data_IF_960385392215
#
_entry.id   IF_960385392215
#
_cell.length_a   1.000
_cell.length_b   1.000
_cell.length_c   1.000
_cell.angle_alpha   90.00
_cell.angle_beta   90.00
_cell.angle_gamma   90.00
#
_symmetry.space_group_name_H-M   'P 1'
#
loop_
_entity.id
_entity.type
_entity.pdbx_description
1 polymer ?
#
# COMPACT_ATOMS: atom_id res chain seq x y z
N UNK A 1 -11.96 10.44 31.88
CA UNK A 1 -12.20 9.81 33.48
C UNK A 1 -12.72 8.11 33.37
N UNK A 2 -11.39 7.12 33.84
CA UNK A 2 -11.70 5.87 33.64
C UNK A 2 -13.39 5.47 35.01
N UNK A 3 -13.92 5.31 34.60
CA UNK A 3 -14.41 4.83 36.18
C UNK A 3 -14.45 3.27 36.73
N UNK A 4 -14.15 4.03 38.39
CA UNK A 4 -13.46 2.84 39.62
C UNK A 4 -14.40 1.62 39.36
N UNK A 5 -15.31 1.76 38.88
CA UNK A 5 -16.20 0.95 39.24
C UNK A 5 -16.84 0.21 38.34
N UNK A 6 -17.03 0.50 37.45
CA UNK A 6 -17.75 -0.26 36.05
C UNK A 6 -16.09 -0.86 35.81
N UNK A 7 -16.42 -2.50 35.10
CA UNK A 7 -15.13 -3.23 34.79
C UNK A 7 -15.52 -4.26 34.36
N UNK A 8 -14.66 -4.73 32.94
CA UNK A 8 -15.56 -5.49 32.00
C UNK A 8 -15.32 -6.93 32.56
N UNK A 9 -15.43 -8.32 32.11
CA UNK A 9 -15.27 -9.08 32.47
C UNK A 9 -14.22 -9.98 32.43
N UNK A 10 -12.90 -9.29 32.23
CA UNK A 10 -11.78 -9.39 32.20
C UNK A 10 -10.97 -8.58 33.91
N UNK A 11 -11.75 -7.86 34.41
CA UNK A 11 -11.49 -6.66 35.38
C UNK A 11 -10.71 -5.47 34.92
N UNK A 12 -10.94 -5.34 33.83
CA UNK A 12 -10.50 -4.22 33.61
C UNK A 12 -11.20 -2.55 33.50
N UNK A 13 -11.04 -1.35 34.19
CA UNK A 13 -11.64 -0.27 34.02
C UNK A 13 -12.37 -0.09 32.51
N UNK A 14 -13.33 -0.20 32.55
CA UNK A 14 -14.42 0.86 31.39
C UNK A 14 -13.67 2.19 30.78
N UNK A 15 -13.34 2.29 30.21
CA UNK A 15 -13.23 3.82 29.25
C UNK A 15 -14.00 3.93 28.74
N UNK A 16 -14.98 4.89 29.42
CA UNK A 16 -16.42 5.35 28.74
C UNK A 16 -16.49 6.39 27.52
N UNK A 17 -15.13 7.31 27.92
CA UNK A 17 -14.62 8.10 26.23
C UNK A 17 -14.08 7.56 25.12
N UNK A 18 -13.72 5.69 25.48
CA UNK A 18 -12.98 5.36 24.55
C UNK A 18 -13.94 5.02 23.08
N UNK A 19 -15.16 5.57 23.25
CA UNK A 19 -16.05 6.04 22.10
C UNK A 19 -16.21 7.47 21.89
N UNK A 20 -16.08 7.94 22.47
CA UNK A 20 -16.53 9.72 22.40
C UNK A 20 -14.70 10.11 21.39
N UNK A 21 -15.54 10.85 20.20
CA UNK A 21 -14.72 11.44 19.38
C UNK A 21 -14.57 10.24 17.82
N UNK A 22 -15.13 9.19 17.99
CA UNK A 22 -15.14 8.38 17.04
C UNK A 22 -16.03 9.11 15.82
N UNK A 23 -17.03 10.24 15.94
CA UNK A 23 -17.15 11.42 15.45
C UNK A 23 -16.60 12.77 15.32
N UNK A 24 -16.23 12.66 14.30
CA UNK A 24 -15.23 14.02 13.92
C UNK A 24 -16.58 15.40 14.58
N UNK A 25 -16.04 16.49 15.10
CA UNK A 25 -16.98 17.69 14.86
C UNK A 25 -17.90 17.63 14.02
N UNK A 26 -16.80 17.76 12.14
CA UNK A 26 -17.10 17.78 10.75
C UNK A 26 -18.15 16.98 10.64
N UNK A 27 -17.79 15.42 11.12
CA UNK A 27 -18.63 14.26 10.20
C UNK A 27 -20.47 14.74 11.42
N UNK A 28 -20.05 15.18 12.54
CA UNK A 28 -21.45 15.42 13.03
C UNK A 28 -22.14 16.88 12.88
N UNK A 29 -21.63 18.30 12.09
CA UNK A 29 -22.08 19.12 11.56
C UNK A 29 -22.55 18.55 9.91
N UNK A 30 -21.91 17.41 9.43
CA UNK A 30 -22.49 16.98 8.46
C UNK A 30 -24.00 16.21 8.27
N UNK A 31 -23.87 15.69 9.41
CA UNK A 31 -25.22 14.56 9.80
C UNK A 31 -26.18 15.09 10.36
N UNK A 32 -25.87 16.61 10.83
CA UNK A 32 -27.06 17.52 11.85
C UNK A 32 -27.72 18.59 10.11
N UNK A 33 -27.32 18.04 8.61
CA UNK A 33 -27.57 18.86 7.36
C UNK A 33 -26.84 20.41 7.19
N UNK A 34 -25.79 20.39 7.42
CA UNK A 34 -24.79 21.43 7.49
C UNK A 34 -24.22 21.22 5.89
N UNK A 35 -24.21 22.05 5.01
CA UNK A 35 -23.70 22.04 3.70
C UNK A 35 -22.47 21.85 4.11
N UNK A 36 -21.59 20.98 3.48
CA UNK A 36 -20.30 20.80 3.19
C UNK A 36 -19.68 20.82 1.52
N UNK A 37 -18.75 22.28 1.73
CA UNK A 37 -18.64 22.54 0.26
C UNK A 37 -17.03 21.49 0.00
N UNK A 38 -17.37 20.90 -1.50
CA UNK A 38 -16.53 19.60 -1.44
C UNK A 38 -15.71 20.34 -2.81
N UNK A 39 -14.63 19.62 -2.80
CA UNK A 39 -13.55 20.26 -4.16
C UNK A 39 -13.86 18.77 -5.14
N UNK A 40 -13.93 19.57 -6.22
CA UNK A 40 -14.24 18.21 -6.85
C UNK A 40 -13.12 18.29 -7.96
N UNK A 41 -12.08 18.57 -8.06
CA UNK A 41 -10.98 18.67 -9.07
C UNK A 41 -9.80 18.54 -8.28
N UNK A 42 -8.92 17.49 -8.85
CA UNK A 42 -7.21 17.06 -8.28
C UNK A 42 -6.39 17.93 -9.13
N UNK A 43 -5.54 18.31 -8.26
CA UNK A 43 -4.54 19.68 -9.02
C UNK A 43 -3.29 19.08 -8.46
N UNK A 44 -3.07 18.05 -7.93
CA UNK A 44 -1.77 17.39 -7.51
C UNK A 44 -1.35 16.02 -7.98
N UNK A 45 -2.07 15.35 -8.07
CA UNK A 45 -1.49 13.85 -8.55
C UNK A 45 -1.81 13.92 -10.03
N UNK A 46 -0.87 13.44 -10.42
CA UNK A 46 -0.87 13.16 -11.87
C UNK A 46 -1.58 11.66 -12.13
N UNK A 47 -2.94 12.61 -14.00
CA UNK A 47 -3.56 11.33 -14.51
C UNK A 47 -3.39 10.55 -14.18
N UNK A 48 -4.52 9.21 -13.04
CA UNK A 48 -4.45 8.14 -12.88
C UNK A 48 -4.24 7.70 -11.81
N UNK A 49 -3.67 8.61 -10.81
CA UNK A 49 -2.92 8.00 -9.54
C UNK A 49 -3.94 8.11 -8.39
N UNK A 50 -4.62 8.89 -8.81
CA UNK A 50 -5.90 8.71 -7.70
C UNK A 50 -7.32 7.79 -7.52
N UNK A 51 -6.97 7.29 -9.47
CA UNK A 51 -8.30 6.43 -9.50
C UNK A 51 -8.31 5.39 -8.44
N UNK A 52 -7.42 4.40 -8.52
CA UNK A 52 -7.76 3.67 -7.28
C UNK A 52 -8.15 4.18 -6.24
N UNK A 53 -7.42 5.15 -5.24
CA UNK A 53 -8.20 5.58 -4.09
C UNK A 53 -9.25 5.69 -4.22
N UNK A 54 -9.70 6.70 -5.32
CA UNK A 54 -11.38 7.15 -5.75
C UNK A 54 -12.35 5.66 -5.59
N UNK A 55 -11.72 5.13 -6.52
CA UNK A 55 -13.04 3.69 -6.43
C UNK A 55 -12.68 3.02 -5.10
N UNK A 56 -11.74 2.83 -4.21
CA UNK A 56 -11.91 2.40 -2.85
C UNK A 56 -12.86 2.40 -2.07
N UNK A 57 -12.41 4.52 -1.97
CA UNK A 57 -12.86 5.12 -0.58
C UNK A 57 -13.77 6.41 -0.69
N UNK A 58 -13.51 6.43 -2.23
CA UNK A 58 -14.36 7.81 -2.51
C UNK A 58 -15.93 7.30 -3.94
N UNK A 59 -16.50 6.20 -3.66
CA UNK A 59 -17.08 5.80 -4.37
C UNK A 59 -18.61 6.66 -4.91
N UNK A 60 -19.17 7.70 -3.55
CA UNK A 60 -20.14 8.22 -3.81
C UNK A 60 -19.34 9.60 -4.12
N UNK A 61 -17.87 10.01 -5.73
CA UNK A 61 -17.42 10.82 -5.52
C UNK A 61 -16.68 10.49 -7.07
N UNK A 62 -17.71 9.47 -7.82
CA UNK A 62 -17.09 9.17 -8.87
C UNK A 62 -16.62 10.17 -10.27
N UNK A 63 -16.95 11.31 -9.77
CA UNK A 63 -17.04 12.18 -10.97
C UNK A 63 -16.16 13.33 -10.48
N UNK A 64 -15.26 12.82 -10.06
CA UNK A 64 -13.51 13.55 -9.67
C UNK A 64 -12.71 14.04 -11.07
N UNK A 65 -12.66 15.27 -11.07
CA UNK A 65 -12.15 15.91 -12.51
C UNK A 65 -10.25 15.86 -12.26
N UNK A 66 -9.39 15.76 -12.92
CA UNK A 66 -8.40 16.30 -13.36
C UNK A 66 -7.91 17.63 -13.67
N UNK A 67 -7.11 17.93 -13.15
CA UNK A 67 -6.82 19.55 -13.97
C UNK A 67 -6.04 19.23 -14.95
N UNK A 68 -6.45 19.55 -16.19
CA UNK A 68 -5.97 19.39 -17.99
C UNK A 68 -4.64 19.72 -18.02
N UNK A 69 -3.49 20.62 -17.54
CA UNK A 69 -2.45 21.00 -17.42
C UNK A 69 -1.51 20.64 -16.01
N UNK A 70 -1.90 20.73 -14.88
CA UNK A 70 -1.32 20.31 -13.94
C UNK A 70 -1.31 18.79 -13.50
N UNK A 71 -1.80 17.74 -14.01
CA UNK A 71 -1.79 16.65 -14.08
C UNK A 71 -1.74 15.79 -15.21
N UNK A 72 -0.94 16.72 -16.28
CA UNK A 72 -0.25 15.85 -17.21
C UNK A 72 0.90 15.12 -17.13
N UNK A 73 0.95 13.78 -17.41
CA UNK A 73 2.18 13.18 -17.19
C UNK A 73 3.70 13.92 -17.92
N UNK A 74 3.32 14.76 -18.78
CA UNK A 74 4.38 15.40 -19.29
C UNK A 74 4.51 16.78 -18.54
N UNK A 75 3.58 17.49 -17.62
CA UNK A 75 3.92 18.25 -17.24
C UNK A 75 5.06 17.91 -16.14
N UNK A 76 5.98 19.15 -16.35
CA UNK A 76 7.41 18.91 -15.64
C UNK A 76 7.33 18.47 -14.10
N UNK A 77 6.33 18.46 -13.32
CA UNK A 77 6.39 18.18 -12.42
C UNK A 77 5.85 16.54 -11.93
N UNK A 78 5.33 15.81 -13.48
CA UNK A 78 5.02 14.69 -13.04
C UNK A 78 6.77 13.78 -13.87
N UNK A 79 7.70 14.58 -14.24
CA UNK A 79 9.04 13.98 -14.46
C UNK A 79 9.69 12.63 -13.69
N UNK A 80 9.53 12.73 -12.30
CA UNK A 80 9.78 11.45 -11.62
C UNK A 80 8.93 10.53 -12.25
N UNK A 81 7.74 10.91 -12.02
CA UNK A 81 6.83 9.74 -12.58
C UNK A 81 7.17 8.96 -13.51
N UNK A 82 7.17 9.81 -14.90
CA UNK A 82 7.30 9.29 -15.64
C UNK A 82 8.81 8.37 -16.06
N UNK A 83 9.98 9.12 -15.08
CA UNK A 83 11.12 7.97 -15.11
C UNK A 83 11.08 7.04 -14.50
N UNK A 84 10.40 6.83 -13.30
CA UNK A 84 9.81 5.32 -12.74
C UNK A 84 9.30 4.48 -13.47
N UNK A 85 8.20 4.61 -14.29
CA UNK A 85 7.64 3.89 -15.20
C UNK A 85 8.10 3.47 -16.09
N UNK A 86 9.26 4.56 -16.79
CA UNK A 86 10.06 3.96 -17.55
C UNK A 86 11.13 3.11 -17.00
N UNK A 87 11.58 3.09 -15.96
CA UNK A 87 12.59 2.42 -15.12
C UNK A 87 11.70 0.93 -14.93
N UNK A 88 10.50 1.01 -14.12
CA UNK A 88 9.99 -0.77 -13.87
C UNK A 88 9.55 -1.10 -15.20
N UNK A 89 9.16 -0.52 -16.08
CA UNK A 89 8.63 -1.40 -17.15
C UNK A 89 9.61 -2.07 -17.94
N UNK A 90 11.07 -1.55 -18.08
CA UNK A 90 12.53 -1.71 -18.66
C UNK A 90 12.61 -2.85 -17.74
N UNK A 91 12.59 -2.64 -15.90
CA UNK A 91 13.29 -3.79 -15.92
C UNK A 91 12.60 -5.51 -15.48
N UNK A 92 11.11 -4.93 -15.54
CA UNK A 92 9.97 -6.40 -15.87
C UNK A 92 9.07 -6.33 -17.21
N UNK A 93 9.59 -6.78 -17.94
CA UNK A 93 8.55 -6.57 -19.49
C UNK A 93 7.45 -6.99 -18.72
N UNK A 94 7.27 -7.66 -17.82
CA UNK A 94 5.98 -8.96 -17.35
C UNK A 94 5.03 -7.27 -16.98
N UNK A 95 5.26 -5.99 -16.07
CA UNK A 95 4.89 -4.72 -15.84
C UNK A 95 4.46 -4.64 -17.58
N UNK A 96 2.71 -4.07 -17.19
CA UNK A 96 1.71 -3.78 -18.57
C UNK A 96 2.46 -2.00 -18.03
N UNK A 97 2.64 -1.48 -19.43
CA UNK A 97 2.70 0.36 -18.83
C UNK A 97 1.33 0.86 -18.56
N UNK A 98 1.72 2.24 -18.15
CA UNK A 98 0.51 2.90 -17.80
C UNK A 98 0.14 3.58 -19.45
N UNK A 99 -1.84 3.15 -19.05
CA UNK A 99 -2.34 3.68 -20.28
C UNK A 99 -2.01 5.86 -20.86
N UNK A 100 -1.35 5.70 -22.49
CA UNK A 100 -0.85 7.19 -22.46
C UNK A 100 -1.94 7.71 -21.91
N UNK A 101 -1.32 9.01 -21.75
CA UNK A 101 -1.87 9.89 -20.81
C UNK A 101 -2.09 10.06 -19.31
N UNK A 102 -1.73 9.07 -19.11
CA UNK A 102 -1.84 8.58 -17.39
C UNK A 102 -0.59 7.87 -16.87
N UNK A 103 -0.36 7.60 -15.62
CA UNK A 103 0.27 7.30 -14.67
C UNK A 103 -0.63 5.89 -13.73
N UNK A 104 -0.11 5.08 -13.68
CA UNK A 104 -0.96 3.98 -12.60
C UNK A 104 0.22 3.64 -11.39
N UNK A 105 -0.13 3.28 -10.09
CA UNK A 105 0.54 2.60 -9.26
C UNK A 105 0.97 0.90 -9.29
N UNK A 106 2.10 0.52 -9.02
CA UNK A 106 2.79 -0.55 -9.17
C UNK A 106 2.60 -0.99 -7.84
N UNK A 107 2.21 -2.44 -7.62
CA UNK A 107 2.57 -3.83 -6.52
C UNK A 107 3.37 -4.33 -6.56
N UNK A 108 4.72 -4.32 -5.83
CA UNK A 108 6.16 -4.86 -5.89
C UNK A 108 5.55 -5.92 -4.90
N UNK A 109 5.31 -7.12 -5.76
CA UNK A 109 5.36 -8.52 -4.93
C UNK A 109 6.48 -9.05 -4.67
N UNK A 110 6.60 -9.06 -2.86
CA UNK A 110 7.39 -10.01 -2.52
C UNK A 110 6.88 -11.34 -1.20
N UNK A 111 6.80 -12.36 -2.07
CA UNK A 111 6.13 -13.71 -1.78
C UNK A 111 7.35 -14.11 -0.73
N UNK A 112 7.14 -15.07 0.32
CA UNK A 112 7.78 -15.76 1.19
C UNK A 112 8.58 -15.33 1.94
N UNK A 113 8.39 -13.87 2.43
CA UNK A 113 8.72 -13.09 3.61
C UNK A 113 8.66 -13.47 4.95
N UNK A 114 9.54 -13.16 5.33
CA UNK A 114 9.97 -13.67 7.21
C UNK A 114 9.15 -12.44 7.77
N UNK A 115 8.06 -12.73 8.70
CA UNK A 115 7.38 -11.96 9.69
C UNK A 115 7.71 -11.76 11.13
N UNK A 116 8.57 -10.98 11.38
CA UNK A 116 8.83 -11.13 12.97
C UNK A 116 8.33 -10.39 13.90
N UNK A 117 7.75 -10.56 15.22
CA UNK A 117 6.94 -10.05 15.98
C UNK A 117 7.66 -9.45 16.89
N UNK A 118 7.79 -8.21 17.41
CA UNK A 118 8.18 -7.23 17.75
C UNK A 118 7.44 -6.30 18.93
N UNK A 119 6.92 -6.74 20.15
CA UNK A 119 6.55 -6.44 21.09
C UNK A 119 4.83 -6.98 20.45
N UNK A 120 3.91 -5.74 20.48
CA UNK A 120 3.05 -5.97 19.81
C UNK A 120 2.73 -5.52 18.64
N UNK A 121 3.83 -5.49 17.22
CA UNK A 121 3.76 -5.13 16.23
C UNK A 121 5.39 -6.05 15.25
N UNK A 122 5.05 -5.95 13.99
CA UNK A 122 5.19 -6.67 12.94
C UNK A 122 6.23 -5.85 12.48
N UNK A 123 7.32 -7.27 12.11
CA UNK A 123 8.72 -6.67 11.24
C UNK A 123 9.26 -7.42 10.21
N UNK A 124 8.70 -6.73 8.63
CA UNK A 124 9.45 -7.60 7.49
C UNK A 124 10.48 -6.78 6.91
N UNK A 125 11.47 -7.81 7.45
CA UNK A 125 13.01 -7.10 7.09
C UNK A 125 13.36 -6.84 5.69
N UNK A 126 12.64 -8.32 4.84
CA UNK A 126 12.61 -8.27 3.30
C UNK A 126 12.34 -7.83 2.35
N UNK A 127 10.88 -7.01 3.30
CA UNK A 127 10.64 -5.89 2.52
C UNK A 127 11.12 -4.65 2.20
N UNK A 128 11.45 -4.16 3.94
CA UNK A 128 12.40 -2.94 3.68
C UNK A 128 13.34 -3.19 2.73
N UNK A 129 14.04 -4.20 3.02
CA UNK A 129 14.74 -3.72 2.25
C UNK A 129 15.20 -3.80 0.89
N UNK A 130 14.29 -4.68 0.43
CA UNK A 130 13.77 -4.68 -1.60
C UNK A 130 13.29 -3.29 -1.94
N UNK A 131 12.44 -3.13 -0.62
CA UNK A 131 11.83 -1.60 -1.54
C UNK A 131 13.19 -0.64 -1.43
N UNK A 132 14.18 -0.62 -0.66
CA UNK A 132 15.00 0.56 -0.53
C UNK A 132 16.15 0.21 -1.79
N UNK A 133 16.00 -1.07 -1.85
CA UNK A 133 17.30 -1.40 -2.70
C UNK A 133 16.53 -1.12 -4.35
N UNK A 134 15.52 -0.99 -4.38
CA UNK A 134 14.69 -1.36 -5.59
C UNK A 134 14.77 0.81 -5.96
N UNK A 135 14.52 1.30 -5.14
CA UNK A 135 15.06 3.14 -5.22
C UNK A 135 16.26 3.10 -5.16
N UNK A 136 17.01 2.93 -4.79
CA UNK A 136 18.38 3.04 -4.80
C UNK A 136 19.20 2.52 -5.88
N UNK A 137 18.60 1.47 -6.93
CA UNK A 137 18.62 1.56 -8.17
C UNK A 137 18.24 2.10 -9.15
N UNK A 138 16.72 2.32 -9.09
CA UNK A 138 16.26 4.11 -9.52
C UNK A 138 16.78 5.26 -9.78
N UNK A 139 17.34 5.71 -8.67
CA UNK A 139 18.03 6.63 -8.69
C UNK A 139 19.35 6.33 -9.13
N UNK A 140 20.25 5.33 -9.00
CA UNK A 140 21.06 5.24 -9.76
C UNK A 140 21.15 5.19 -11.82
N UNK A 141 20.06 4.40 -11.71
CA UNK A 141 19.59 4.27 -13.22
C UNK A 141 19.08 5.96 -13.84
N UNK A 142 18.43 6.98 -13.03
CA UNK A 142 18.01 8.22 -13.25
C UNK A 142 18.32 9.30 -12.69
N UNK A 143 19.88 9.88 -12.54
CA UNK A 143 20.42 10.99 -12.07
C UNK A 143 20.14 12.18 -11.78
N UNK A 144 18.80 12.79 -12.43
CA UNK A 144 18.14 13.83 -12.17
C UNK A 144 16.49 13.41 -11.01
N UNK A 145 17.06 12.32 -10.32
CA UNK A 145 15.99 11.85 -10.02
C UNK A 145 16.78 12.30 -7.98
N UNK A 146 16.02 12.82 -7.47
CA UNK A 146 16.76 13.05 -6.24
C UNK A 146 15.89 12.88 -4.81
N UNK A 147 16.33 11.86 -3.82
CA UNK A 147 16.42 11.20 -3.19
C UNK A 147 15.59 12.14 -2.19
N UNK A 148 15.98 13.09 -1.92
CA UNK A 148 15.41 13.93 -1.05
C UNK A 148 13.73 14.13 -1.05
N UNK A 149 13.03 13.87 -1.76
CA UNK A 149 11.72 13.82 -2.39
C UNK A 149 10.92 12.95 -2.83
N UNK A 150 11.58 11.69 -2.26
CA UNK A 150 10.84 10.45 -2.00
C UNK A 150 10.20 10.57 -0.63
N UNK A 151 8.78 9.91 -0.61
CA UNK A 151 8.04 9.11 0.70
C UNK A 151 7.80 8.16 0.83
N UNK A 152 8.89 7.32 1.60
CA UNK A 152 8.84 6.19 2.55
C UNK A 152 7.46 5.98 3.33
N UNK A 153 7.09 5.51 3.66
CA UNK A 153 6.27 4.91 4.76
C UNK A 153 5.74 3.84 4.91
N UNK A 154 5.48 3.19 5.77
CA UNK A 154 5.60 1.79 6.57
C UNK A 154 4.06 1.52 7.63
N UNK A 155 3.34 0.74 7.06
CA UNK A 155 2.19 0.35 8.26
C UNK A 155 2.51 0.07 9.39
N UNK A 156 3.69 -0.73 9.71
CA UNK A 156 4.36 -1.17 11.02
C UNK A 156 5.55 0.06 11.61
N UNK A 157 5.81 0.37 12.80
CA UNK A 157 6.96 1.33 13.52
C UNK A 157 8.38 1.13 13.28
N UNK A 158 8.28 -0.98 13.87
CA UNK A 158 9.26 -1.50 13.60
C UNK A 158 10.15 -1.52 12.26
N UNK A 159 9.33 -1.56 11.45
CA UNK A 159 10.00 -1.44 9.87
C UNK A 159 10.04 0.00 9.69
N UNK A 160 9.86 0.90 10.30
CA UNK A 160 10.57 2.41 10.31
C UNK A 160 11.74 2.58 10.35
N UNK A 161 11.84 2.04 11.69
CA UNK A 161 13.20 1.79 12.75
C UNK A 161 14.37 1.43 11.81
N UNK A 162 13.93 0.15 11.33
CA UNK A 162 14.98 -0.71 10.70
C UNK A 162 14.94 -0.01 9.33
N UNK A 163 14.11 0.63 9.06
CA UNK A 163 14.74 0.80 7.11
C UNK A 163 15.03 2.16 7.53
N UNK A 164 14.94 2.97 8.71
CA UNK A 164 15.77 4.31 9.35
C UNK A 164 17.21 3.82 9.74
N UNK A 165 17.53 2.83 9.94
CA UNK A 165 19.12 1.95 10.55
C UNK A 165 20.15 1.77 9.39
N UNK A 166 18.95 1.15 8.17
CA UNK A 166 19.32 0.69 6.57
C UNK A 166 19.91 1.75 6.14
N UNK A 167 18.92 3.06 5.75
CA UNK A 167 19.04 3.74 5.49
C UNK A 167 20.51 4.65 5.01
N UNK A 168 20.94 5.05 6.65
CA UNK A 168 21.95 5.40 6.72
C UNK A 168 23.58 5.07 6.16
N UNK A 169 23.03 3.42 5.69
CA UNK A 169 24.54 2.61 5.01
C UNK A 169 23.89 2.63 3.40
N UNK A 170 23.55 3.44 3.07
CA UNK A 170 22.79 3.50 1.42
C UNK A 170 23.02 4.79 1.11
N UNK A 171 24.46 5.18 0.13
CA UNK A 171 25.19 6.14 -0.14
C UNK A 171 24.07 6.74 -1.19
N UNK A 172 23.54 6.37 -2.15
CA UNK A 172 22.92 6.79 -3.06
C UNK A 172 21.62 7.23 -2.24
N UNK A 173 20.75 6.72 -1.36
CA UNK A 173 19.54 7.50 -0.94
C UNK A 173 20.15 8.46 0.46
N UNK A 174 21.10 8.91 0.51
CA UNK A 174 21.83 9.23 1.98
C UNK A 174 21.37 10.98 2.22
N UNK A 175 20.26 11.36 1.16
CA UNK A 175 19.40 12.48 1.76
C UNK A 175 18.17 12.13 1.46
N UNK A 176 17.66 10.90 1.53
CA UNK A 176 16.05 10.49 1.70
C UNK A 176 15.71 10.58 2.84
N UNK A 177 14.73 11.63 3.30
CA UNK A 177 13.91 11.38 4.37
C UNK A 177 13.67 10.76 4.97
N UNK A 178 13.60 10.00 6.67
CA UNK A 178 13.43 9.09 6.98
C UNK A 178 11.83 8.43 6.97
N UNK A 179 12.37 7.54 6.56
CA UNK A 179 10.88 6.68 6.83
C UNK A 179 9.99 6.92 7.68
N UNK A 180 8.78 6.78 7.64
CA UNK A 180 7.82 7.28 8.55
C UNK A 180 6.83 6.12 8.79
N UNK A 181 5.86 6.09 9.97
CA UNK A 181 4.47 5.63 9.92
C UNK A 181 3.29 6.28 9.24
N UNK A 182 2.20 5.77 8.86
CA UNK A 182 0.98 5.93 8.61
C UNK A 182 0.38 7.28 9.52
N UNK A 183 0.71 7.01 10.95
CA UNK A 183 0.08 7.50 12.10
C UNK A 183 0.69 8.51 12.49
N UNK A 184 2.08 9.11 12.36
CA UNK A 184 2.80 9.68 12.17
C UNK A 184 3.40 10.90 11.12
N UNK A 185 2.98 10.31 9.93
CA UNK A 185 2.87 11.28 8.73
C UNK A 185 1.85 12.68 8.81
N UNK A 186 2.74 13.45 8.44
CA UNK A 186 2.01 14.77 9.05
C UNK A 186 2.24 15.10 7.26
N UNK A 187 1.34 15.13 6.85
CA UNK A 187 0.46 15.44 5.53
C UNK A 187 1.88 15.73 4.02
N UNK A 188 3.01 15.10 4.41
CA UNK A 188 4.03 15.38 3.61
C UNK A 188 3.66 14.62 2.18
N UNK A 189 3.84 15.39 0.81
CA UNK A 189 3.93 15.09 -0.73
C UNK A 189 5.26 14.37 -1.01
N UNK A 190 5.33 13.52 -2.10
CA UNK A 190 6.42 13.64 -2.83
C UNK A 190 6.23 13.21 -3.90
N UNK A 191 6.84 13.16 -5.00
CA UNK A 191 6.82 12.74 -6.35
C UNK A 191 6.81 11.17 -6.63
N UNK A 192 7.43 10.43 -5.72
CA UNK A 192 7.57 9.10 -5.44
C UNK A 192 7.59 8.91 -3.85
N UNK A 193 6.19 8.10 -4.50
CA UNK A 193 6.00 7.21 -2.48
C UNK A 193 5.98 5.97 -3.02
N UNK A 194 6.53 5.52 -1.55
CA UNK A 194 6.31 4.12 -1.46
C UNK A 194 5.93 3.36 -0.29
N UNK A 195 4.69 2.59 -0.10
CA UNK A 195 4.45 1.96 0.90
C UNK A 195 4.85 0.63 1.08
N UNK A 196 5.48 -0.07 2.81
CA UNK A 196 6.05 -0.99 2.74
C UNK A 196 4.39 -1.38 3.58
N UNK A 197 3.80 -2.66 3.25
CA UNK A 197 2.95 -3.30 4.17
C UNK A 197 3.57 -3.90 5.45
N UNK A 198 4.53 -4.15 4.82
CA UNK A 198 4.91 -5.75 5.72
C UNK A 198 3.87 -7.25 5.67
N UNK A 199 3.56 -7.43 5.01
CA UNK A 199 2.21 -8.21 5.58
C UNK A 199 3.18 -9.22 4.63
N UNK A 200 2.58 -10.88 4.97
CA UNK A 200 2.73 -12.02 4.59
C UNK A 200 0.93 -12.70 4.49
N UNK A 201 1.19 -13.39 3.05
CA UNK A 201 0.32 -14.74 3.74
C UNK A 201 -0.01 -15.64 4.38
N UNK A 202 -0.84 -15.78 5.03
CA UNK A 202 -1.53 -16.50 6.42
C UNK A 202 -1.18 -15.58 7.23
N UNK A 203 -0.68 -14.08 7.46
CA UNK A 203 -0.61 -13.46 8.29
C UNK A 203 -1.75 -12.49 8.48
N UNK A 204 -2.06 -12.10 9.80
CA UNK A 204 -3.22 -10.51 9.65
C UNK A 204 -2.13 -9.37 9.19
N UNK A 205 -3.22 -9.18 7.94
CA UNK A 205 -2.76 -8.15 7.39
C UNK A 205 -2.49 -6.41 8.26
N UNK A 206 -2.97 -6.52 9.91
CA UNK A 206 -2.86 -5.68 10.94
C UNK A 206 -2.88 -4.36 10.31
N UNK A 207 -1.94 -3.54 10.28
CA UNK A 207 -2.40 -1.76 9.97
C UNK A 207 -2.93 -0.97 8.80
N UNK A 208 -2.53 -2.05 7.64
CA UNK A 208 -3.25 -1.66 6.44
C UNK A 208 -4.87 -2.45 6.24
N UNK A 209 -5.60 -2.88 7.15
CA UNK A 209 -6.59 -3.28 7.31
C UNK A 209 -7.92 -2.60 7.57
N UNK A 210 -6.91 -1.60 8.19
CA UNK A 210 -7.62 -0.41 8.69
C UNK A 210 -7.62 0.81 7.00
N UNK A 211 -9.10 0.83 6.65
CA UNK A 211 -9.15 1.85 5.46
C UNK A 211 -8.75 3.34 5.30
N UNK A 212 -9.22 3.88 6.72
CA UNK A 212 -8.57 5.20 6.55
C UNK A 212 -7.00 5.54 6.40
N UNK A 213 -6.27 4.24 7.50
CA UNK A 213 -4.88 4.37 7.53
C UNK A 213 -4.39 3.55 5.81
N UNK A 214 -5.04 2.89 5.02
CA UNK A 214 -4.89 2.42 3.41
C UNK A 214 -5.12 3.35 2.60
N UNK A 215 -6.11 4.49 2.69
CA UNK A 215 -6.75 5.57 1.79
C UNK A 215 -5.20 6.85 2.47
N UNK A 216 -4.80 7.12 3.58
CA UNK A 216 -3.69 7.66 3.75
C UNK A 216 -2.62 7.49 3.32
N UNK A 217 -2.53 6.07 3.05
CA UNK A 217 -0.84 5.80 2.39
C UNK A 217 -1.45 5.87 1.08
N UNK A 218 -2.46 5.63 0.41
CA UNK A 218 -2.47 5.37 -0.96
C UNK A 218 -2.54 7.09 -1.67
N UNK A 219 -2.66 8.40 -1.01
CA UNK A 219 -2.63 9.64 -1.39
C UNK A 219 -1.82 10.70 -1.30
N UNK A 220 -0.44 9.64 -1.16
CA UNK A 220 0.52 10.77 -0.55
C UNK A 220 1.55 10.45 -2.12
N UNK A 221 1.32 10.33 -2.99
CA UNK A 221 2.15 10.56 -4.63
C UNK A 221 1.68 11.15 -5.07
N UNK A 222 2.56 12.05 -6.01
CA UNK A 222 2.02 13.08 -6.68
C UNK A 222 2.44 12.70 -8.20
N UNK A 223 3.36 11.47 -8.28
CA UNK A 223 3.84 11.08 -9.71
C UNK A 223 3.98 9.11 -9.59
N UNK A 224 4.04 9.09 -8.94
CA UNK A 224 4.73 7.30 -8.75
C UNK A 224 4.45 6.95 -7.05
N UNK A 225 3.85 5.78 -7.36
CA UNK A 225 2.64 4.92 -5.94
C UNK A 225 3.44 3.60 -6.47
N UNK A 226 4.46 3.29 -5.12
CA UNK A 226 4.94 1.56 -5.37
C UNK A 226 4.46 0.89 -3.74
N UNK A 227 3.80 -0.02 -4.70
CA UNK A 227 3.12 -0.49 -2.91
C UNK A 227 4.07 -2.42 -2.87
N UNK A 228 4.55 -2.28 -1.88
CA UNK A 228 5.41 -3.44 -1.32
C UNK A 228 5.16 -4.35 -0.35
N UNK A 229 4.59 -5.76 -1.01
CA UNK A 229 3.94 -6.28 -0.03
C UNK A 229 3.99 -8.04 -0.81
N UNK A 230 3.14 -8.45 0.13
CA UNK A 230 2.68 -10.00 -0.46
C UNK A 230 0.92 -10.01 -1.19
N UNK A 231 1.35 -10.50 -2.53
CA UNK A 231 -0.35 -9.83 -3.30
C UNK A 231 -1.25 -11.07 -2.77
N UNK A 232 -0.93 -12.12 -2.25
CA UNK A 232 -1.61 -13.49 -1.69
C UNK A 232 -2.49 -12.92 -0.05
N UNK A 233 -1.68 -12.14 0.29
CA UNK A 233 -2.29 -11.45 1.88
C UNK A 233 -3.59 -11.46 2.14
N UNK A 234 -4.04 -11.47 0.76
CA UNK A 234 -5.95 -11.44 1.23
C UNK A 234 -6.65 -12.72 0.39
N UNK A 235 -5.28 -13.89 0.40
CA UNK A 235 -5.92 -15.11 -0.64
C UNK A 235 -5.50 -14.94 -2.05
N UNK A 236 -6.00 -15.88 -2.68
CA UNK A 236 -5.64 -16.11 -4.15
C UNK A 236 -6.45 -14.84 -5.04
N UNK A 237 -5.49 -14.36 -5.78
CA UNK A 237 -6.28 -13.49 -7.02
C UNK A 237 -6.77 -13.97 -7.88
N UNK A 238 -5.89 -14.89 -8.39
CA UNK A 238 -6.14 -15.66 -9.48
C UNK A 238 -6.37 -17.16 -9.45
N UNK A 239 -7.05 -18.06 -10.53
CA UNK A 239 -7.03 -19.30 -10.56
C UNK A 239 -8.54 -19.91 -10.36
N UNK A 240 -8.55 -21.02 -9.67
CA UNK A 240 -10.14 -21.43 -9.79
C UNK A 240 -10.98 -20.76 -8.75
N UNK A 241 -12.22 -20.28 -9.77
CA UNK A 241 -13.12 -19.56 -9.22
C UNK A 241 -14.00 -19.44 -8.00
N UNK A 242 -13.64 -20.97 -7.57
CA UNK A 242 -14.33 -21.15 -6.28
C UNK A 242 -13.67 -20.37 -5.05
N UNK A 243 -11.93 -20.32 -5.38
CA UNK A 243 -11.31 -20.14 -4.47
C UNK A 243 -10.94 -18.66 -4.49
N UNK A 244 -10.97 -17.99 -5.35
CA UNK A 244 -11.08 -16.59 -5.74
C UNK A 244 -12.16 -15.68 -4.58
N UNK A 245 -13.13 -16.57 -5.15
CA UNK A 245 -15.03 -16.44 -4.82
C UNK A 245 -14.69 -16.36 -2.75
N UNK A 246 -14.40 -17.45 -2.64
CA UNK A 246 -14.02 -17.56 -1.07
C UNK A 246 -13.25 -17.02 -0.56
N UNK A 247 -11.91 -16.24 -1.32
CA UNK A 247 -10.96 -15.36 -0.51
C UNK A 247 -11.93 -13.94 -0.64
N UNK A 248 -12.85 -13.54 -1.16
CA UNK A 248 -13.65 -12.50 -1.64
C UNK A 248 -14.41 -12.04 -0.54
N UNK A 249 -15.33 -13.80 -0.18
CA UNK A 249 -15.98 -13.50 0.29
C UNK A 249 -15.36 -13.43 2.06
N UNK A 250 -14.72 -14.27 2.52
CA UNK A 250 -13.38 -14.00 3.51
C UNK A 250 -13.36 -12.73 3.80
N UNK A 251 -12.30 -12.11 3.07
CA UNK A 251 -11.91 -10.37 3.25
C UNK A 251 -13.17 -9.35 3.14
N UNK A 252 -14.34 -9.40 3.00
CA UNK A 252 -15.65 -8.83 3.23
C UNK A 252 -16.31 -9.22 4.91
N UNK A 253 -16.23 -10.48 5.00
CA UNK A 253 -17.15 -10.72 6.37
C UNK A 253 -16.12 -10.68 7.25
N UNK A 254 -14.55 -10.29 7.05
CA UNK A 254 -13.36 -10.67 8.20
C UNK A 254 -12.89 -12.08 8.11
N UNK A 255 -11.48 -12.33 8.75
CA UNK A 255 -10.97 -13.74 8.92
C UNK A 255 -10.52 -13.30 10.40
N UNK A 256 -10.17 -14.63 11.20
CA UNK A 256 -9.38 -14.39 12.50
C UNK A 256 -8.32 -15.01 12.07
N UNK A 257 -7.53 -14.16 12.52
CA UNK A 257 -5.70 -14.29 13.08
C UNK A 257 -5.74 -14.83 14.26
N UNK A 258 -4.47 -16.14 14.30
CA UNK A 258 -3.95 -16.64 15.65
C UNK A 258 -2.11 -15.82 15.33
N UNK A 259 -2.02 -15.01 16.08
CA UNK A 259 -0.72 -14.80 16.50
C UNK A 259 0.03 -15.70 17.62
N UNK A 260 1.12 -15.52 17.80
CA UNK A 260 2.28 -16.33 17.94
C UNK A 260 2.01 -16.66 19.73
N UNK A 261 1.09 -15.84 20.28
CA UNK A 261 1.18 -15.83 21.56
C UNK A 261 -0.20 -16.28 21.70
N UNK A 262 -1.04 -17.03 20.52
CA UNK A 262 -2.37 -17.39 20.96
C UNK A 262 -3.48 -16.24 20.71
N UNK A 263 -3.38 -15.20 20.67
CA UNK A 263 -4.25 -14.10 20.76
C UNK A 263 -5.16 -14.33 19.23
N UNK A 264 -6.18 -14.31 19.43
CA UNK A 264 -6.96 -13.76 17.98
C UNK A 264 -7.67 -12.69 17.51
N UNK A 265 -6.98 -12.02 16.43
CA UNK A 265 -6.88 -11.31 15.71
C UNK A 265 -7.95 -11.08 14.70
N UNK A 266 -9.18 -10.59 14.85
CA UNK A 266 -10.27 -10.34 13.47
C UNK A 266 -9.75 -9.03 12.17
N UNK A 267 -9.53 -9.21 11.34
CA UNK A 267 -8.91 -8.72 10.67
C UNK A 267 -10.12 -8.85 9.46
N UNK A 268 -10.70 -7.70 8.91
CA UNK A 268 -11.48 -7.07 7.61
C UNK A 268 -10.55 -6.06 6.44
N UNK A 269 -10.57 -6.97 5.93
CA UNK A 269 -9.51 -6.41 4.73
C UNK A 269 -10.28 -6.23 3.13
N UNK A 270 -11.19 -6.01 3.41
CA UNK A 270 -12.21 -5.95 1.78
C UNK A 270 -11.57 -4.82 0.95
N UNK A 271 -10.83 -3.58 1.38
CA UNK A 271 -10.21 -2.53 0.55
C UNK A 271 -9.20 -2.76 0.71
N UNK A 272 -8.30 -3.62 0.72
CA UNK A 272 -7.02 -4.19 0.81
C UNK A 272 -7.12 -5.18 -0.83
N UNK A 273 -8.16 -5.72 -0.44
CA UNK A 273 -8.25 -7.00 -1.45
C UNK A 273 -8.82 -6.24 -2.87
N UNK A 274 -9.75 -5.67 -2.94
CA UNK A 274 -9.98 -4.56 -3.60
C UNK A 274 -9.02 -4.19 -4.62
N UNK A 275 -8.14 -3.11 -3.78
CA UNK A 275 -6.87 -2.78 -4.10
C UNK A 275 -5.73 -3.74 -5.13
N UNK A 276 -5.62 -4.86 -4.49
CA UNK A 276 -5.15 -6.15 -5.08
C UNK A 276 -5.74 -6.59 -6.41
N UNK A 277 -7.14 -6.61 -6.34
CA UNK A 277 -7.93 -7.03 -7.52
C UNK A 277 -7.55 -6.40 -8.96
N UNK A 278 -7.83 -4.69 -8.46
CA UNK A 278 -7.61 -3.62 -9.43
C UNK A 278 -6.03 -3.67 -10.04
N UNK A 279 -5.20 -4.16 -8.46
CA UNK A 279 -3.50 -3.45 -9.33
C UNK A 279 -3.52 -5.17 -10.58
N UNK A 280 -4.19 -6.07 -10.34
CA UNK A 280 -3.67 -7.31 -11.20
C UNK A 280 -4.54 -7.36 -12.01
N UNK A 281 -6.03 -6.89 -12.50
CA UNK A 281 -6.31 -6.39 -13.54
C UNK A 281 -5.79 -5.74 -14.55
N UNK A 282 -5.46 -4.56 -13.96
CA UNK A 282 -4.48 -3.59 -14.55
C UNK A 282 -2.93 -3.91 -15.00
N UNK A 283 -2.42 -5.28 -14.74
CA UNK A 283 -1.50 -5.80 -15.08
C UNK A 283 0.04 -4.94 -14.47
N UNK A 284 -0.22 -4.83 -13.15
CA UNK A 284 0.30 -3.60 -12.43
C UNK A 284 0.93 -4.26 -11.04
N UNK A 285 1.11 -6.14 -11.30
CA UNK A 285 1.89 -6.30 -10.51
C UNK A 285 3.14 -6.58 -10.89
N UNK A 286 4.79 -5.83 -10.40
CA UNK A 286 5.52 -6.64 -10.28
C UNK A 286 6.14 -7.78 -9.73
N UNK A 287 6.25 -8.59 -10.34
CA UNK A 287 6.62 -10.07 -10.02
C UNK A 287 8.35 -10.02 -9.70
N UNK A 288 8.78 -10.57 -8.73
CA UNK A 288 10.52 -10.95 -8.62
C UNK A 288 10.27 -12.42 -9.13
N UNK A 289 10.75 -12.46 -10.35
CA UNK A 289 10.85 -14.44 -10.63
C UNK A 289 12.47 -14.60 -10.14
N UNK A 290 12.15 -15.58 -9.03
CA UNK A 290 13.42 -15.60 -8.73
C UNK A 290 14.20 -16.61 -9.27
N UNK A 291 15.32 -17.38 -9.78
CA UNK A 291 15.99 -17.90 -10.98
C UNK A 291 15.30 -19.44 -10.65
N UNK A 292 14.50 -19.74 -9.57
CA UNK A 292 14.25 -20.97 -9.55
C UNK A 292 12.52 -21.19 -10.11
N UNK A 293 12.36 -20.28 -10.16
CA UNK A 293 10.35 -20.42 -10.66
C UNK A 293 10.75 -20.13 -12.16
N UNK A 294 11.71 -19.40 -12.76
CA UNK A 294 12.20 -19.65 -14.42
C UNK A 294 12.29 -21.32 -14.86
N UNK A 295 13.42 -21.55 -13.74
CA UNK A 295 13.30 -23.37 -14.23
C UNK A 295 11.91 -24.00 -13.85
N UNK A 296 11.35 -24.02 -13.28
CA UNK A 296 9.86 -24.72 -13.17
C UNK A 296 8.61 -24.28 -14.00
N UNK A 297 8.91 -23.39 -14.47
CA UNK A 297 7.85 -22.50 -15.85
C UNK A 297 8.20 -23.63 -16.80
N UNK A 298 9.72 -23.43 -16.85
CA UNK A 298 10.58 -24.03 -18.30
C UNK A 298 9.78 -25.38 -18.08
N UNK A 299 10.17 -25.82 -16.95
CA UNK A 299 9.82 -27.44 -16.83
C UNK A 299 7.75 -27.64 -17.10
N UNK A 300 7.24 -26.34 -16.65
CA UNK A 300 5.81 -26.97 -17.20
C UNK A 300 5.74 -26.58 -18.12
N UNK A 301 6.29 -26.01 -19.02
CA UNK A 301 5.81 -25.28 -20.34
C UNK A 301 6.56 -26.37 -21.75
N UNK A 302 7.30 -27.08 -21.27
CA UNK A 302 7.89 -28.58 -21.76
C UNK A 302 7.50 -29.21 -21.44
N UNK A 303 6.52 -29.68 -20.84
CA UNK A 303 5.79 -31.02 -20.27
C UNK A 303 4.06 -30.74 -20.97
N UNK A 304 3.68 -29.41 -21.39
CA UNK A 304 2.60 -28.62 -22.04
C UNK A 304 2.91 -29.29 -23.50
N UNK A 305 4.03 -29.01 -24.16
CA UNK A 305 4.40 -29.24 -25.90
C UNK A 305 4.24 -30.67 -25.82
N UNK A 306 4.47 -31.61 -24.65
CA UNK A 306 4.85 -32.56 -24.56
C UNK A 306 3.50 -34.02 -24.67
N UNK A 307 2.54 -33.00 -24.77
CA UNK A 307 1.21 -33.99 -24.49
C UNK A 307 0.30 -33.08 -25.16
#
# INVERSE_FOLDING_TARGET
MMELENKDGDNNYANRFGTCGRISALAWLQAAGIPTFRLRRQLRMCNGMFNLANQLFYSDYAKMEYDGELCNPLHPSHAYGMAFEKYLTGRNPSLKPSPAGSLLPVFFHMPNTKVHSVGTSKLNRMQVKGALELLSDFVKCCPDVCPKDFVVISAHKPNVEYGNKILKHLPLLADMPPLQSADSFQGREGPISVIITGTKEGVSAGFVSDENRLNVMLTRQKSGLLIVGDKNVTGKLEGKPKEVSQADSQAAKGKVYYEKNGEQVFSKVKALRAMLKELNKWGRIFEIYTKKEKEKEKEQEKEKEKG
#
